data_IF_727052212527
#
_entry.id   IF_727052212527
#
_cell.length_a   1.000
_cell.length_b   1.000
_cell.length_c   1.000
_cell.angle_alpha   90.00
_cell.angle_beta   90.00
_cell.angle_gamma   90.00
#
_symmetry.space_group_name_H-M   'P 1'
#
loop_
_entity.id
_entity.type
_entity.pdbx_description
1 polymer ?
#
# COMPACT_ATOMS: atom_id res chain seq x y z
N UNK A 1 -14.01 -50.46 0.75
CA UNK A 1 -13.33 -48.73 0.64
C UNK A 1 -14.10 -48.40 -0.51
N UNK A 2 -14.82 -47.22 -0.62
CA UNK A 2 -15.19 -46.43 -1.59
C UNK A 2 -14.50 -45.16 -1.73
N UNK A 3 -13.94 -44.87 -3.14
CA UNK A 3 -13.79 -43.39 -3.54
C UNK A 3 -14.66 -42.52 -3.26
N UNK A 4 -14.60 -41.45 -2.79
CA UNK A 4 -15.47 -40.29 -3.29
C UNK A 4 -14.96 -39.69 -4.18
N UNK A 5 -16.31 -39.60 -4.90
CA UNK A 5 -15.51 -39.06 -6.52
C UNK A 5 -15.96 -37.47 -6.00
N UNK A 6 -15.00 -36.71 -6.57
CA UNK A 6 -15.37 -35.34 -6.49
C UNK A 6 -15.98 -34.29 -7.41
N UNK A 7 -17.29 -33.63 -7.31
CA UNK A 7 -17.31 -33.21 -8.53
C UNK A 7 -16.09 -32.40 -9.14
N UNK A 8 -15.95 -32.62 -10.53
CA UNK A 8 -15.15 -31.42 -11.03
C UNK A 8 -15.67 -30.69 -12.31
N UNK A 9 -14.71 -29.59 -12.05
CA UNK A 9 -15.72 -28.18 -13.37
C UNK A 9 -14.20 -28.80 -14.39
N UNK A 10 -14.56 -28.04 -15.58
CA UNK A 10 -13.46 -28.30 -16.49
C UNK A 10 -13.99 -27.03 -17.26
N UNK A 11 -12.98 -26.26 -18.03
CA UNK A 11 -13.13 -25.31 -19.29
C UNK A 11 -12.33 -26.23 -20.41
N UNK A 12 -13.42 -26.19 -21.36
CA UNK A 12 -12.58 -26.44 -22.86
C UNK A 12 -11.98 -25.42 -23.58
N UNK A 13 -11.06 -25.05 -24.00
CA UNK A 13 -10.84 -23.74 -25.11
C UNK A 13 -11.02 -24.00 -26.13
N UNK A 14 -11.75 -22.65 -26.57
CA UNK A 14 -12.69 -22.99 -28.20
C UNK A 14 -11.24 -22.99 -29.50
N UNK A 15 -10.87 -21.83 -28.91
CA UNK A 15 -9.62 -21.19 -30.38
C UNK A 15 -8.05 -21.37 -30.07
N UNK A 16 -7.59 -21.48 -28.40
CA UNK A 16 -6.59 -21.88 -27.82
C UNK A 16 -6.13 -23.10 -27.56
N UNK A 17 -4.49 -23.33 -28.05
CA UNK A 17 -4.49 -24.52 -27.10
C UNK A 17 -4.53 -25.10 -25.75
N UNK A 18 -4.48 -26.24 -25.32
CA UNK A 18 -4.23 -25.93 -23.63
C UNK A 18 -2.99 -25.18 -22.82
N UNK A 19 -2.03 -25.05 -23.54
CA UNK A 19 -0.44 -25.31 -22.97
C UNK A 19 -0.33 -23.26 -23.72
N UNK A 20 -1.41 -22.67 -24.36
CA UNK A 20 -1.74 -21.01 -24.36
C UNK A 20 -2.44 -20.36 -23.34
N UNK A 21 -2.47 -20.62 -22.40
CA UNK A 21 -3.36 -20.35 -21.46
C UNK A 21 -3.05 -19.25 -20.20
N UNK A 22 -3.12 -17.74 -20.67
CA UNK A 22 -2.26 -16.63 -19.98
C UNK A 22 -3.29 -16.41 -18.58
N UNK A 23 -2.64 -15.73 -17.44
CA UNK A 23 -3.40 -15.35 -16.30
C UNK A 23 -4.09 -14.12 -17.28
N UNK A 24 -5.32 -14.50 -17.26
CA UNK A 24 -6.75 -13.37 -17.59
C UNK A 24 -7.25 -13.86 -18.70
N UNK A 25 -7.37 -14.85 -19.21
CA UNK A 25 -8.26 -15.22 -20.42
C UNK A 25 -9.35 -16.17 -20.17
N UNK A 26 -9.53 -16.65 -18.79
CA UNK A 26 -10.97 -16.80 -18.18
C UNK A 26 -11.43 -15.53 -17.30
N UNK A 27 -12.48 -14.98 -17.50
CA UNK A 27 -13.14 -14.34 -16.79
C UNK A 27 -13.36 -14.92 -15.16
N UNK A 28 -13.12 -13.64 -14.23
CA UNK A 28 -12.68 -13.73 -12.92
C UNK A 28 -14.15 -14.69 -12.22
N UNK A 29 -15.47 -14.04 -12.79
CA UNK A 29 -16.54 -14.37 -11.83
C UNK A 29 -16.67 -16.89 -12.70
N UNK A 30 -16.03 -16.87 -13.99
CA UNK A 30 -15.88 -18.11 -13.94
C UNK A 30 -14.43 -18.90 -13.51
N UNK A 31 -13.09 -18.01 -13.14
CA UNK A 31 -12.96 -18.74 -12.15
C UNK A 31 -13.22 -18.58 -10.92
N UNK A 32 -14.01 -18.26 -10.60
CA UNK A 32 -14.68 -18.47 -8.85
C UNK A 32 -15.21 -19.40 -8.96
N UNK A 33 -16.33 -20.13 -9.90
CA UNK A 33 -16.98 -21.00 -10.05
C UNK A 33 -16.00 -22.06 -10.14
N UNK A 34 -15.16 -21.71 -11.18
CA UNK A 34 -14.20 -23.58 -11.41
C UNK A 34 -13.82 -23.79 -10.32
N UNK A 35 -13.14 -22.57 -9.34
CA UNK A 35 -12.43 -22.90 -8.33
C UNK A 35 -13.03 -23.49 -6.62
N UNK A 36 -14.69 -23.94 -7.17
CA UNK A 36 -15.91 -23.65 -6.30
C UNK A 36 -15.75 -22.90 -4.94
N UNK A 37 -15.09 -21.90 -5.08
CA UNK A 37 -15.76 -20.36 -3.98
C UNK A 37 -17.27 -19.78 -4.02
N UNK A 38 -17.55 -19.89 -5.77
CA UNK A 38 -18.88 -20.09 -6.03
C UNK A 38 -19.61 -21.26 -6.26
N UNK A 39 -21.01 -21.20 -5.82
CA UNK A 39 -21.72 -22.73 -5.88
C UNK A 39 -22.74 -22.62 -7.69
N UNK A 40 -22.78 -21.14 -7.94
CA UNK A 40 -23.82 -21.00 -9.14
C UNK A 40 -22.76 -20.63 -10.00
N UNK A 41 -23.06 -20.65 -11.37
CA UNK A 41 -22.12 -20.22 -12.36
C UNK A 41 -22.51 -19.08 -12.81
N UNK A 42 -21.54 -17.73 -13.12
CA UNK A 42 -21.91 -16.67 -13.80
C UNK A 42 -23.03 -16.92 -14.55
N UNK A 43 -23.89 -15.70 -14.92
CA UNK A 43 -24.46 -15.46 -16.29
C UNK A 43 -24.20 -14.91 -17.14
N UNK A 44 -24.23 -14.58 -18.60
CA UNK A 44 -23.71 -13.82 -19.70
C UNK A 44 -23.91 -12.40 -19.30
N UNK A 45 -24.96 -12.04 -18.73
CA UNK A 45 -25.06 -10.57 -18.14
C UNK A 45 -24.50 -9.83 -17.19
N UNK A 46 -23.95 -10.26 -16.58
CA UNK A 46 -22.89 -10.44 -15.56
C UNK A 46 -21.57 -10.21 -16.23
N UNK A 47 -21.45 -11.34 -16.82
CA UNK A 47 -19.78 -10.91 -17.74
C UNK A 47 -19.64 -9.63 -18.29
N UNK A 48 -21.15 -9.52 -19.10
CA UNK A 48 -20.84 -8.06 -19.76
C UNK A 48 -20.95 -6.60 -19.26
N UNK A 49 -21.63 -7.17 -18.10
CA UNK A 49 -21.74 -5.46 -16.96
C UNK A 49 -20.08 -5.40 -16.21
N UNK A 50 -19.17 -6.34 -16.09
CA UNK A 50 -18.28 -6.58 -15.50
C UNK A 50 -16.94 -6.05 -16.39
N UNK A 51 -17.37 -6.36 -17.50
CA UNK A 51 -16.61 -5.87 -18.76
C UNK A 51 -16.69 -4.40 -18.77
N UNK A 52 -17.81 -3.90 -19.17
CA UNK A 52 -18.10 -2.51 -19.43
C UNK A 52 -17.32 -1.61 -18.26
N UNK A 53 -17.58 -2.20 -17.08
CA UNK A 53 -16.87 -1.52 -16.05
C UNK A 53 -15.38 -1.42 -15.81
N UNK A 54 -14.62 -2.45 -16.02
CA UNK A 54 -13.43 -2.52 -16.49
C UNK A 54 -13.13 -1.30 -17.65
N UNK A 55 -13.63 -1.25 -18.59
CA UNK A 55 -13.59 -0.41 -19.26
C UNK A 55 -13.63 1.17 -18.94
N UNK A 56 -14.86 1.01 -18.14
CA UNK A 56 -15.05 2.58 -17.46
C UNK A 56 -13.88 3.25 -16.61
N UNK A 57 -13.44 2.21 -15.50
CA UNK A 57 -12.42 2.56 -14.82
C UNK A 57 -11.29 2.96 -16.11
N UNK A 58 -10.73 1.94 -16.68
CA UNK A 58 -9.86 2.41 -17.42
C UNK A 58 -9.91 3.29 -18.39
N UNK A 59 -10.99 4.19 -19.01
CA UNK A 59 -11.20 5.46 -19.14
C UNK A 59 -11.00 6.68 -18.36
N UNK A 60 -11.27 6.38 -17.33
CA UNK A 60 -11.37 7.47 -16.27
C UNK A 60 -10.06 7.56 -15.36
N UNK A 61 -9.43 6.57 -15.15
CA UNK A 61 -7.63 6.16 -14.79
C UNK A 61 -6.86 7.06 -15.81
N UNK A 62 -7.08 6.59 -17.27
CA UNK A 62 -6.62 8.00 -17.78
C UNK A 62 -6.61 9.62 -18.11
N UNK A 63 -8.40 9.50 -18.29
CA UNK A 63 -8.69 10.96 -17.93
C UNK A 63 -7.99 11.91 -16.45
N UNK A 64 -8.29 11.06 -15.43
CA UNK A 64 -7.36 11.69 -14.09
C UNK A 64 -5.56 12.01 -13.83
N UNK A 65 -5.33 10.51 -15.06
CA UNK A 65 -3.54 10.75 -15.19
C UNK A 65 -3.20 11.99 -16.05
N UNK A 66 -4.27 12.61 -17.06
CA UNK A 66 -3.93 13.41 -18.24
C UNK A 66 -4.18 14.61 -17.25
N UNK A 67 -5.07 15.01 -16.49
CA UNK A 67 -5.77 15.91 -15.33
C UNK A 67 -4.78 16.39 -14.66
N UNK A 68 -4.25 14.91 -13.63
CA UNK A 68 -2.89 15.28 -13.06
C UNK A 68 -1.62 15.90 -13.60
N UNK A 69 -1.24 15.39 -15.01
CA UNK A 69 -0.47 16.01 -15.57
C UNK A 69 -0.44 17.35 -16.09
N UNK A 70 -1.29 17.46 -16.39
CA UNK A 70 -2.35 19.33 -16.81
C UNK A 70 -1.83 19.86 -15.65
N UNK A 71 -2.31 19.74 -14.43
CA UNK A 71 -2.40 20.31 -13.29
C UNK A 71 -0.51 20.71 -12.48
N UNK A 72 -0.09 19.54 -12.50
CA UNK A 72 1.37 19.66 -12.18
C UNK A 72 1.93 20.33 -13.37
N UNK A 73 1.93 20.60 -14.02
CA UNK A 73 2.22 21.80 -15.53
C UNK A 73 2.70 22.79 -14.88
N UNK A 74 0.82 23.14 -14.02
CA UNK A 74 0.59 24.43 -13.91
C UNK A 74 1.12 25.19 -12.22
N UNK A 75 1.68 23.71 -11.39
CA UNK A 75 1.80 23.73 -9.98
C UNK A 75 2.97 23.89 -9.72
N UNK A 76 4.13 23.80 -10.73
CA UNK A 76 5.45 23.51 -10.69
C UNK A 76 5.68 25.07 -10.29
N UNK A 77 5.14 25.96 -11.32
CA UNK A 77 5.22 27.37 -11.12
C UNK A 77 5.30 28.53 -10.13
N UNK A 78 4.32 27.65 -8.80
CA UNK A 78 3.32 28.54 -7.60
C UNK A 78 4.27 28.08 -6.12
N UNK A 79 4.41 26.99 -6.01
CA UNK A 79 4.60 26.14 -5.02
C UNK A 79 5.69 25.10 -5.05
N UNK A 80 7.12 25.39 -5.27
CA UNK A 80 8.22 25.75 -4.02
C UNK A 80 8.34 26.56 -2.99
N UNK A 81 7.62 26.29 -1.96
CA UNK A 81 7.77 26.95 -0.75
C UNK A 81 8.91 26.03 -0.31
N UNK A 82 10.29 26.15 0.32
CA UNK A 82 10.88 25.36 0.41
C UNK A 82 10.40 24.53 1.88
N UNK A 83 10.84 23.50 1.83
CA UNK A 83 10.48 22.35 3.24
C UNK A 83 10.87 23.11 4.19
N UNK A 84 9.51 24.02 5.29
CA UNK A 84 9.50 24.76 6.11
C UNK A 84 10.17 23.53 7.50
N UNK A 85 11.35 23.56 7.61
CA UNK A 85 11.76 22.58 8.71
C UNK A 85 11.10 22.45 10.13
N UNK A 86 9.73 21.81 10.12
CA UNK A 86 8.99 21.60 11.40
C UNK A 86 9.91 20.43 12.14
N UNK A 87 10.65 21.11 13.27
CA UNK A 87 10.96 20.27 14.51
C UNK A 87 9.78 18.80 15.34
N UNK A 88 9.85 18.01 14.75
CA UNK A 88 8.89 17.10 15.33
C UNK A 88 9.61 17.11 16.75
N UNK A 89 8.99 17.30 17.76
CA UNK A 89 9.21 17.12 18.98
C UNK A 89 7.95 16.07 19.63
N UNK A 90 8.00 14.59 19.79
CA UNK A 90 7.08 13.72 20.46
C UNK A 90 7.61 12.18 20.26
N UNK A 91 6.50 11.65 20.60
CA UNK A 91 6.95 10.02 20.52
C UNK A 91 6.99 9.19 18.93
N UNK A 92 6.51 10.42 17.97
CA UNK A 92 7.53 9.94 16.49
C UNK A 92 8.88 10.41 16.41
N UNK A 93 9.42 11.40 17.42
CA UNK A 93 11.03 12.10 16.73
C UNK A 93 11.73 11.12 16.86
N UNK A 94 12.30 10.80 15.98
CA UNK A 94 14.07 9.58 15.23
C UNK A 94 14.77 10.70 16.16
N UNK A 95 15.71 10.16 16.54
CA UNK A 95 17.24 11.00 16.84
C UNK A 95 17.96 11.00 15.65
N UNK A 96 18.62 12.14 15.20
CA UNK A 96 19.56 12.42 14.26
C UNK A 96 20.41 11.38 14.62
N UNK A 97 21.32 10.82 13.65
CA UNK A 97 22.19 10.09 13.66
C UNK A 97 23.99 11.17 14.03
N UNK A 98 24.88 11.06 14.99
CA UNK A 98 25.64 11.78 15.72
C UNK A 98 25.44 13.06 15.59
N UNK A 99 24.26 13.69 16.43
CA UNK A 99 24.75 14.57 17.74
C UNK A 99 24.20 13.61 18.71
N UNK A 100 24.98 13.33 19.48
CA UNK A 100 24.72 13.10 21.00
C UNK A 100 25.22 13.58 21.83
N UNK A 101 23.92 15.14 22.25
CA UNK A 101 24.37 15.82 22.98
C UNK A 101 23.41 15.15 24.32
N UNK A 102 24.00 15.11 25.38
CA UNK A 102 23.49 14.59 26.08
C UNK A 102 22.17 15.16 26.61
N UNK A 103 21.29 14.53 27.06
CA UNK A 103 19.73 15.21 27.34
C UNK A 103 19.29 14.98 28.37
N UNK A 104 18.75 15.80 29.44
CA UNK A 104 18.88 14.94 30.78
C UNK A 104 17.14 14.72 30.96
N UNK A 105 16.64 14.77 29.83
CA UNK A 105 15.08 14.22 29.85
C UNK A 105 15.12 13.04 28.83
N UNK A 106 14.57 12.16 29.25
CA UNK A 106 14.15 10.81 29.27
C UNK A 106 13.52 10.84 27.28
N UNK A 107 13.65 10.28 26.89
CA UNK A 107 13.29 9.84 25.04
C UNK A 107 12.78 8.38 24.98
N UNK A 108 11.42 8.36 24.80
CA UNK A 108 10.71 7.08 24.19
C UNK A 108 10.00 6.73 22.76
N UNK A 109 11.15 6.15 22.06
CA UNK A 109 10.71 5.55 20.52
C UNK A 109 10.22 4.29 20.38
N UNK A 110 8.68 3.92 20.15
CA UNK A 110 8.12 2.38 19.90
C UNK A 110 8.70 1.84 20.90
N UNK A 111 10.25 1.20 20.32
CA UNK A 111 10.68 0.25 20.82
C UNK A 111 11.65 0.05 21.51
N UNK A 112 12.20 1.42 21.49
CA UNK A 112 13.99 1.59 22.19
C UNK A 112 13.43 2.90 23.30
N UNK A 113 14.24 2.58 24.70
CA UNK A 113 13.50 3.77 25.56
C UNK A 113 15.06 4.14 25.63
N UNK A 114 15.66 5.82 26.04
CA UNK A 114 16.83 6.33 25.85
C UNK A 114 16.61 6.98 27.58
N UNK A 115 16.76 6.39 28.63
CA UNK A 115 17.28 7.11 29.51
C UNK A 115 18.02 8.82 29.58
N UNK A 116 17.44 9.92 30.19
CA UNK A 116 18.16 10.75 30.21
C UNK A 116 19.63 10.94 31.12
N UNK A 117 20.67 11.77 30.36
CA UNK A 117 21.58 11.66 31.03
C UNK A 117 21.55 12.78 32.84
N UNK A 118 21.92 12.03 33.81
CA UNK A 118 22.62 13.01 35.12
C UNK A 118 23.40 14.18 35.01
N UNK A 119 22.73 15.09 35.14
CA UNK A 119 24.53 16.34 35.02
C UNK A 119 24.28 17.11 36.41
N UNK A 120 25.21 16.05 36.86
CA UNK A 120 25.86 16.85 38.38
C UNK A 120 25.58 18.62 38.33
N UNK A 121 24.78 18.98 38.87
CA UNK A 121 24.83 20.79 39.13
C UNK A 121 25.86 21.36 39.38
N UNK A 122 26.28 22.08 39.16
CA UNK A 122 27.77 22.53 39.05
C UNK A 122 28.17 22.70 40.06
N UNK A 123 29.49 22.18 40.65
CA UNK A 123 30.62 22.24 41.99
C UNK A 123 29.87 24.08 42.23
N UNK A 124 29.59 24.11 43.56
CA UNK A 124 29.40 25.22 44.18
C UNK A 124 30.13 25.13 45.13
N UNK A 125 31.95 25.53 44.95
CA UNK A 125 32.69 25.15 45.74
C UNK A 125 32.16 26.58 46.67
N UNK A 126 32.42 25.71 47.93
CA UNK A 126 31.78 26.78 49.88
C UNK A 126 33.55 27.17 50.32
N UNK A 127 34.25 27.48 49.34
CA UNK A 127 35.24 28.06 49.87
C UNK A 127 36.24 28.49 48.89
N UNK A 128 36.50 29.47 48.07
CA UNK A 128 37.95 30.79 47.76
C UNK A 128 37.36 31.70 47.23
#
# INVERSE_FOLDING_TARGET
IGQTIREKRIVEAANKREVDYEVGDIPTEWEAWIRKTRKTPPTMEEILKNEKHREEIKMKNQDLYEKEKLLSKGSNEELLSPPVQTQIKGHASAPYFGKEEPTAAPTSTGKTFQPGSWMPQGGKNPNQ
#
